data_IF_083324169511
#
_entry.id   IF_083324169511
#
_cell.length_a   1.000
_cell.length_b   1.000
_cell.length_c   1.000
_cell.angle_alpha   90.00
_cell.angle_beta   90.00
_cell.angle_gamma   90.00
#
_symmetry.space_group_name_H-M   'P 1'
#
loop_
_entity.id
_entity.type
_entity.pdbx_description
1 polymer ?
#
# COMPACT_ATOMS: atom_id res chain seq x y z
N UNK A 1 -33.05 -6.88 -44.21
CA UNK A 1 -32.34 -6.06 -44.18
C UNK A 1 -32.84 -5.16 -42.61
N UNK A 2 -33.45 -5.90 -41.72
CA UNK A 2 -33.75 -4.71 -40.14
C UNK A 2 -32.90 -5.30 -39.21
N UNK A 3 -32.21 -6.14 -39.19
CA UNK A 3 -31.64 -6.74 -37.83
C UNK A 3 -29.98 -5.80 -38.13
N UNK A 4 -29.58 -5.23 -39.29
CA UNK A 4 -28.28 -4.40 -38.79
C UNK A 4 -28.75 -3.11 -38.37
N UNK A 5 -29.98 -2.87 -38.19
CA UNK A 5 -29.99 -1.62 -37.24
C UNK A 5 -30.09 -2.06 -35.92
N UNK A 6 -30.05 -2.77 -35.62
CA UNK A 6 -30.00 -2.97 -34.46
C UNK A 6 -28.19 -3.60 -33.56
N UNK A 7 -27.68 -3.57 -34.33
CA UNK A 7 -26.24 -4.08 -34.70
C UNK A 7 -25.30 -2.59 -33.84
N UNK A 8 -25.50 -2.24 -34.82
CA UNK A 8 -24.91 -0.50 -34.43
C UNK A 8 -24.92 -0.24 -32.55
N UNK A 9 -26.28 0.18 -32.33
CA UNK A 9 -26.51 0.67 -31.37
C UNK A 9 -25.75 -1.01 -30.21
N UNK A 10 -25.70 -1.74 -30.19
CA UNK A 10 -25.10 -3.00 -29.19
C UNK A 10 -23.53 -2.64 -29.39
N UNK A 11 -22.84 -2.56 -30.75
CA UNK A 11 -21.45 -2.08 -30.86
C UNK A 11 -21.14 -1.21 -30.55
N UNK A 12 -21.88 0.32 -30.60
CA UNK A 12 -21.65 1.30 -29.60
C UNK A 12 -21.37 0.61 -28.42
N UNK A 13 -22.77 0.46 -27.95
CA UNK A 13 -22.57 -0.05 -26.55
C UNK A 13 -21.42 -0.23 -25.87
N UNK A 14 -21.13 -1.66 -26.71
CA UNK A 14 -19.83 -2.55 -26.34
C UNK A 14 -18.73 -1.68 -26.58
N UNK A 15 -18.62 -0.78 -26.95
CA UNK A 15 -17.27 0.32 -27.43
C UNK A 15 -16.78 0.70 -26.48
N UNK A 16 -18.55 1.41 -25.43
CA UNK A 16 -18.09 1.97 -24.59
C UNK A 16 -17.85 1.56 -23.16
N UNK A 17 -18.01 0.15 -22.90
CA UNK A 17 -17.92 -0.76 -21.73
C UNK A 17 -16.16 -0.18 -21.13
N UNK A 18 -15.46 -1.01 -22.38
CA UNK A 18 -13.96 -1.09 -22.15
C UNK A 18 -13.78 0.46 -21.37
N UNK A 19 -13.34 1.72 -21.53
CA UNK A 19 -13.09 2.96 -20.97
C UNK A 19 -13.63 3.06 -19.55
N UNK A 20 -14.59 1.76 -19.15
CA UNK A 20 -14.89 1.82 -17.70
C UNK A 20 -14.66 1.26 -16.99
N UNK A 21 -13.98 0.12 -17.56
CA UNK A 21 -13.91 -1.82 -16.90
C UNK A 21 -11.96 -0.78 -16.76
N UNK A 22 -11.67 -0.30 -17.55
CA UNK A 22 -10.31 0.07 -18.04
C UNK A 22 -9.71 1.50 -16.32
N UNK A 23 -10.90 2.00 -16.20
CA UNK A 23 -10.68 3.16 -15.37
C UNK A 23 -10.51 2.46 -14.33
N UNK A 24 -11.37 1.60 -13.34
CA UNK A 24 -11.32 1.06 -11.99
C UNK A 24 -10.05 -0.35 -12.10
N UNK A 25 -9.27 -0.85 -12.83
CA UNK A 25 -8.18 -1.20 -12.97
C UNK A 25 -7.16 -0.44 -12.83
N UNK A 26 -6.50 0.73 -13.50
CA UNK A 26 -5.89 1.84 -13.17
C UNK A 26 -6.28 2.06 -11.90
N UNK A 27 -7.28 2.40 -10.84
CA UNK A 27 -7.50 3.28 -9.95
C UNK A 27 -7.01 2.03 -8.52
N UNK A 28 -7.24 0.46 -8.96
CA UNK A 28 -6.65 -0.28 -8.04
C UNK A 28 -5.45 -0.72 -8.13
N UNK A 29 -5.07 -0.75 -9.33
CA UNK A 29 -3.31 -0.65 -9.40
C UNK A 29 -2.57 0.95 -8.57
N UNK A 30 -3.08 1.56 -8.38
CA UNK A 30 -2.07 3.07 -8.21
C UNK A 30 -2.66 2.65 -6.42
N UNK A 31 -4.01 1.93 -5.93
CA UNK A 31 -3.62 1.88 -4.33
C UNK A 31 -3.44 0.96 -4.00
N UNK A 32 -2.78 -0.75 -4.84
CA UNK A 32 -1.87 -1.49 -4.58
C UNK A 32 -0.40 -0.86 -4.18
N UNK A 33 0.27 -0.12 -5.39
CA UNK A 33 1.44 0.53 -5.62
C UNK A 33 1.52 0.79 -4.09
N UNK A 34 0.67 2.15 -3.71
CA UNK A 34 0.34 2.63 -2.57
C UNK A 34 0.64 1.77 -1.05
N UNK A 35 -0.15 0.89 -1.19
CA UNK A 35 -0.01 0.02 -0.07
C UNK A 35 1.30 -0.60 -0.41
N UNK A 36 1.65 -1.19 -1.12
CA UNK A 36 3.14 -1.75 -0.79
C UNK A 36 4.65 -0.44 -0.29
N UNK A 37 3.98 0.47 -1.00
CA UNK A 37 4.92 0.95 -0.21
C UNK A 37 5.25 1.31 0.91
N UNK A 38 3.96 1.52 1.71
CA UNK A 38 3.70 1.44 3.30
C UNK A 38 4.62 0.02 3.87
N UNK A 39 3.89 -0.98 3.23
CA UNK A 39 4.56 -2.59 3.36
C UNK A 39 6.07 -2.16 3.67
N UNK A 40 6.85 -1.58 2.43
CA UNK A 40 8.27 -1.48 2.37
C UNK A 40 8.61 -0.90 3.35
N UNK A 41 7.95 0.22 3.61
CA UNK A 41 8.48 1.51 4.61
C UNK A 41 8.51 0.39 6.21
N UNK A 42 7.25 -0.21 6.62
CA UNK A 42 7.29 -0.77 7.44
C UNK A 42 8.14 -1.89 7.92
N UNK A 43 8.64 -2.34 6.62
CA UNK A 43 10.09 -3.10 6.70
C UNK A 43 11.47 -2.63 6.75
N UNK A 44 11.87 -1.62 6.27
CA UNK A 44 12.45 -0.43 6.48
C UNK A 44 12.62 -0.16 8.21
N UNK A 45 11.89 -0.11 8.59
CA UNK A 45 11.69 0.69 9.87
C UNK A 45 11.91 -0.37 10.68
N UNK A 46 11.49 -1.56 10.65
CA UNK A 46 11.43 -3.08 11.34
C UNK A 46 13.26 -3.17 11.43
N UNK A 47 13.73 -3.49 10.01
CA UNK A 47 15.20 -3.69 9.90
C UNK A 47 16.16 -2.69 10.75
N UNK A 48 15.66 -1.53 10.73
CA UNK A 48 16.42 -0.58 11.35
C UNK A 48 16.12 -0.25 13.18
N UNK A 49 14.99 -1.02 13.98
CA UNK A 49 14.84 -1.53 15.23
C UNK A 49 15.90 -2.97 15.67
N UNK A 50 16.16 -3.77 14.40
CA UNK A 50 16.84 -4.99 14.86
C UNK A 50 18.88 -4.27 14.38
N UNK A 51 18.82 -3.37 13.82
CA UNK A 51 20.05 -2.74 13.40
C UNK A 51 20.39 -2.50 14.75
N UNK A 52 19.40 -1.47 15.27
CA UNK A 52 19.94 -0.54 16.76
C UNK A 52 19.87 -1.40 17.80
N UNK A 53 19.14 -2.22 17.54
CA UNK A 53 19.06 -3.87 19.04
C UNK A 53 20.68 -4.43 18.60
N UNK A 54 20.76 -5.01 17.54
CA UNK A 54 22.84 -5.83 17.42
C UNK A 54 23.36 -4.72 17.67
N UNK A 55 23.35 -3.28 17.78
CA UNK A 55 25.07 -2.18 17.78
C UNK A 55 24.33 -1.73 19.30
N UNK A 56 23.61 -1.75 20.19
CA UNK A 56 23.64 -2.22 21.45
C UNK A 56 24.35 -3.29 21.77
N UNK A 57 23.98 -4.65 20.95
CA UNK A 57 24.36 -5.54 21.84
C UNK A 57 25.47 -5.98 21.85
N UNK A 58 26.22 -5.07 20.74
CA UNK A 58 27.67 -5.01 20.76
C UNK A 58 28.47 -3.86 21.09
N UNK A 59 27.54 -3.22 22.23
CA UNK A 59 28.49 -2.35 23.19
C UNK A 59 28.39 -1.02 22.39
N UNK A 60 28.02 -0.59 21.35
CA UNK A 60 28.40 0.64 20.26
C UNK A 60 27.58 1.79 20.75
N UNK A 61 26.06 1.59 21.85
CA UNK A 61 25.23 2.38 22.22
C UNK A 61 24.75 2.05 23.91
N UNK A 62 24.53 3.41 24.31
CA UNK A 62 24.26 3.59 25.41
C UNK A 62 22.75 2.91 25.48
N UNK A 63 22.18 2.41 26.73
CA UNK A 63 20.82 1.99 27.30
C UNK A 63 19.98 3.36 26.82
N UNK A 64 20.36 4.51 27.44
CA UNK A 64 19.55 5.71 26.83
C UNK A 64 18.99 5.82 25.47
N UNK A 65 20.55 5.98 25.07
CA UNK A 65 20.46 6.11 23.47
C UNK A 65 19.21 5.09 22.56
N UNK A 66 19.72 4.31 22.93
CA UNK A 66 19.00 3.07 22.36
C UNK A 66 17.47 3.05 22.51
N UNK A 67 17.16 3.04 24.01
CA UNK A 67 15.75 3.26 24.23
C UNK A 67 15.19 4.46 23.56
N UNK A 68 15.87 5.83 23.32
CA UNK A 68 15.07 6.59 22.53
C UNK A 68 14.41 6.63 21.44
N UNK A 69 15.75 5.89 20.73
CA UNK A 69 15.70 5.98 19.33
C UNK A 69 15.30 5.17 18.92
N UNK A 70 14.75 3.65 20.04
CA UNK A 70 14.24 2.32 19.61
C UNK A 70 12.67 2.95 19.46
N UNK A 71 12.19 3.69 20.80
CA UNK A 71 10.85 4.07 20.70
C UNK A 71 10.24 4.62 19.81
N UNK A 72 11.31 5.80 19.32
CA UNK A 72 10.67 7.21 17.91
C UNK A 72 10.55 5.98 16.78
N UNK A 73 11.31 4.86 16.61
CA UNK A 73 11.34 3.76 15.49
C UNK A 73 9.49 2.97 15.71
N UNK A 74 9.68 2.19 17.42
CA UNK A 74 8.37 1.66 17.69
C UNK A 74 7.28 2.56 17.36
N UNK A 75 7.08 4.05 17.75
CA UNK A 75 5.96 4.82 17.00
C UNK A 75 5.77 5.15 15.36
N UNK A 76 7.02 5.36 14.84
CA UNK A 76 7.14 5.42 13.40
C UNK A 76 6.40 3.80 12.76
N UNK A 77 6.27 2.54 13.29
CA UNK A 77 5.95 1.64 13.08
C UNK A 77 4.29 1.39 13.36
N UNK A 78 3.57 1.87 14.54
CA UNK A 78 2.54 1.78 15.12
C UNK A 78 1.93 2.74 13.73
N UNK A 79 2.40 4.01 13.45
CA UNK A 79 1.27 4.70 12.10
C UNK A 79 1.82 4.06 10.80
N UNK A 80 2.51 3.36 10.49
CA UNK A 80 2.83 2.43 9.52
C UNK A 80 1.84 1.71 9.64
N UNK A 81 1.50 0.85 10.70
CA UNK A 81 0.45 0.02 10.40
C UNK A 81 -0.77 -0.01 10.45
N UNK A 82 -1.08 1.46 11.31
CA UNK A 82 -2.67 1.85 11.15
C UNK A 82 -2.95 2.23 9.69
N UNK A 83 -1.32 3.20 9.24
CA UNK A 83 -1.72 3.08 7.41
C UNK A 83 -2.43 2.20 6.54
N UNK A 84 -1.58 1.00 6.95
CA UNK A 84 -1.84 -0.36 6.23
C UNK A 84 -3.66 -0.79 6.44
N UNK A 85 -3.70 -0.70 7.94
CA UNK A 85 -5.01 -1.25 7.81
C UNK A 85 -6.47 -0.86 7.95
N UNK A 86 -6.19 1.02 7.62
CA UNK A 86 -6.83 1.48 7.37
C UNK A 86 -7.10 1.53 5.36
N UNK A 87 -5.99 1.06 4.84
CA UNK A 87 -6.67 1.14 3.32
C UNK A 87 -6.33 -0.28 3.49
N UNK A 88 -6.40 -1.60 3.78
CA UNK A 88 -6.73 -2.59 3.52
C UNK A 88 -8.92 -2.75 3.98
N UNK A 89 -8.77 -2.08 5.00
CA UNK A 89 -10.00 -1.96 5.36
C UNK A 89 -10.50 -1.32 4.46
N UNK A 90 -10.52 -0.12 3.68
CA UNK A 90 -11.09 0.08 2.48
C UNK A 90 -11.38 -0.22 0.45
N UNK A 91 -10.28 -1.59 0.62
CA UNK A 91 -9.86 -2.21 -0.04
C UNK A 91 -10.89 -3.27 -0.02
N UNK A 92 -11.71 -3.74 1.36
CA UNK A 92 -12.63 -4.96 1.35
C UNK A 92 -14.08 -3.98 1.18
N UNK A 93 -14.21 -2.60 0.74
CA UNK A 93 -15.78 -2.59 0.71
C UNK A 93 -15.73 -1.96 -0.23
#
# INVERSE_FOLDING_TARGET
MRWLALLIPIAVVLALLPPLFRRGRDEAAVLEERLDLLREKKRLALAAIRELDFDRAAGKLSEADHAAERDRLKEEVAVLLEAIDAREAKRVV
#
